data_IF_200668245057
#
_entry.id   IF_200668245057
#
_cell.length_a   1.000
_cell.length_b   1.000
_cell.length_c   1.000
_cell.angle_alpha   90.00
_cell.angle_beta   90.00
_cell.angle_gamma   90.00
#
_symmetry.space_group_name_H-M   'P 1'
#
loop_
_entity.id
_entity.type
_entity.pdbx_description
1 polymer ?
#
# COMPACT_ATOMS: atom_id res chain seq x y z
N UNK A 1 -31.05 8.34 21.86
CA UNK A 1 -30.05 9.00 23.03
C UNK A 1 -29.06 8.64 22.29
N UNK A 2 -27.87 9.73 21.54
CA UNK A 2 -26.66 9.59 20.46
C UNK A 2 -26.10 9.77 21.47
N UNK A 3 -24.86 9.50 20.93
CA UNK A 3 -23.78 9.99 21.56
C UNK A 3 -23.58 11.42 20.88
N UNK A 4 -23.56 12.87 21.51
CA UNK A 4 -23.22 14.19 20.58
C UNK A 4 -22.13 14.47 22.05
N UNK A 5 -21.30 15.93 21.35
CA UNK A 5 -21.40 16.36 21.92
C UNK A 5 -21.57 17.38 23.29
N UNK A 6 -20.75 16.61 24.14
CA UNK A 6 -21.31 16.56 25.77
C UNK A 6 -21.57 15.91 26.69
N UNK A 7 -21.65 15.02 25.70
CA UNK A 7 -21.86 13.25 26.83
C UNK A 7 -21.45 12.46 25.99
N UNK A 8 -19.90 12.67 25.54
CA UNK A 8 -18.86 11.59 24.64
C UNK A 8 -18.17 11.04 25.58
N UNK A 9 -17.48 11.61 26.73
CA UNK A 9 -16.47 11.11 27.80
C UNK A 9 -16.68 12.10 28.51
N UNK A 10 -16.08 11.44 30.14
CA UNK A 10 -15.54 12.11 31.13
C UNK A 10 -14.18 12.38 31.13
N UNK A 11 -13.36 13.70 30.84
CA UNK A 11 -12.22 14.13 30.76
C UNK A 11 -11.93 15.18 32.00
N UNK A 12 -11.00 14.80 32.81
CA UNK A 12 -10.69 15.90 33.96
C UNK A 12 -8.96 16.44 33.97
N UNK A 13 -8.86 17.62 33.66
CA UNK A 13 -7.25 18.21 33.86
C UNK A 13 -6.76 18.05 32.75
N UNK A 14 -7.02 17.75 31.25
CA UNK A 14 -6.23 17.67 29.75
C UNK A 14 -6.44 19.28 29.49
N UNK A 15 -4.79 19.65 29.87
CA UNK A 15 -4.68 21.45 28.90
C UNK A 15 -4.42 21.27 27.40
N UNK A 16 -4.91 22.18 26.57
CA UNK A 16 -4.62 21.65 25.00
C UNK A 16 -4.50 23.30 24.54
N UNK A 17 -3.38 23.86 23.79
CA UNK A 17 -2.74 24.73 23.19
C UNK A 17 -3.03 24.74 21.88
N UNK A 18 -3.56 25.89 21.43
CA UNK A 18 -3.90 25.64 19.93
C UNK A 18 -3.38 27.54 19.12
N UNK A 19 -2.74 27.81 18.15
CA UNK A 19 -2.48 28.76 17.90
C UNK A 19 -3.61 29.28 16.39
N UNK A 20 -3.96 30.58 16.10
CA UNK A 20 -4.73 30.99 15.49
C UNK A 20 -4.26 30.66 13.92
N UNK A 21 -5.20 29.79 12.84
CA UNK A 21 -4.66 29.19 11.26
C UNK A 21 -3.70 30.68 10.40
N UNK A 22 -3.89 31.32 10.85
CA UNK A 22 -3.45 32.77 9.93
C UNK A 22 -1.76 33.51 10.59
N UNK A 23 -1.74 32.45 12.17
CA UNK A 23 -0.39 32.32 12.74
C UNK A 23 0.28 31.47 12.00
N UNK A 24 -0.38 30.34 11.69
CA UNK A 24 0.64 29.10 11.37
C UNK A 24 1.06 28.94 9.69
N UNK A 25 2.24 28.13 9.25
CA UNK A 25 2.07 27.99 8.02
C UNK A 25 1.71 27.08 7.55
N UNK A 26 0.86 26.92 6.20
CA UNK A 26 0.00 25.60 5.99
C UNK A 26 0.91 24.45 5.78
N UNK A 27 2.15 24.81 5.45
CA UNK A 27 2.83 23.83 4.54
C UNK A 27 4.44 23.56 5.86
N UNK A 28 4.10 23.56 7.34
CA UNK A 28 5.46 23.77 7.77
C UNK A 28 6.41 22.40 7.44
N UNK A 29 7.54 22.74 8.01
CA UNK A 29 8.53 21.33 7.38
C UNK A 29 8.21 20.15 6.49
N UNK A 30 7.84 20.43 5.55
CA UNK A 30 7.47 19.60 4.03
C UNK A 30 8.40 18.66 4.05
N UNK A 31 9.93 19.18 3.57
CA UNK A 31 10.94 18.39 3.28
C UNK A 31 11.94 17.99 4.18
N UNK A 32 11.49 18.72 5.43
CA UNK A 32 12.74 18.13 6.45
C UNK A 32 11.98 17.30 7.51
N UNK A 33 10.76 17.43 7.64
CA UNK A 33 9.62 16.08 8.50
C UNK A 33 8.79 15.62 7.46
N UNK A 34 7.98 16.20 6.48
CA UNK A 34 7.21 15.22 5.76
C UNK A 34 8.06 14.22 4.67
N UNK A 35 8.58 14.40 4.60
CA UNK A 35 9.12 13.34 3.27
C UNK A 35 9.74 12.39 3.96
N UNK A 36 10.99 12.93 5.20
CA UNK A 36 10.83 11.39 5.71
C UNK A 36 10.22 10.69 6.73
N UNK A 37 9.18 11.47 7.36
CA UNK A 37 8.06 10.74 7.73
C UNK A 37 6.95 9.63 6.93
N UNK A 38 6.85 10.33 6.02
CA UNK A 38 6.50 9.68 4.49
C UNK A 38 7.14 8.38 3.79
N UNK A 39 8.58 8.84 3.75
CA UNK A 39 9.34 6.96 3.56
C UNK A 39 9.25 6.35 4.66
N UNK A 40 9.40 6.16 6.39
CA UNK A 40 8.88 5.87 6.95
C UNK A 40 8.31 5.19 6.99
N UNK A 41 7.15 5.74 7.09
CA UNK A 41 5.61 4.65 6.59
C UNK A 41 5.78 4.08 5.64
N UNK A 42 5.89 4.24 4.47
CA UNK A 42 5.94 3.22 3.51
C UNK A 42 6.89 2.19 3.67
N UNK A 43 7.83 2.43 4.20
CA UNK A 43 9.14 1.49 4.88
C UNK A 43 8.27 0.37 5.63
N UNK A 44 8.03 1.02 6.81
CA UNK A 44 6.64 0.05 7.48
C UNK A 44 6.02 -0.77 6.75
N UNK A 45 5.55 -0.21 5.85
CA UNK A 45 4.41 -1.50 5.17
C UNK A 45 4.97 -2.17 4.07
N UNK A 46 6.17 -1.91 3.59
CA UNK A 46 6.37 -3.03 1.98
C UNK A 46 6.55 -4.16 2.45
N UNK A 47 6.90 -4.54 3.55
CA UNK A 47 7.09 -6.09 4.22
C UNK A 47 5.95 -6.75 4.01
N UNK A 48 4.58 -6.43 4.62
CA UNK A 48 3.54 -6.37 4.89
C UNK A 48 2.68 -6.50 3.13
N UNK A 49 2.99 -5.88 2.70
CA UNK A 49 2.01 -5.38 1.20
C UNK A 49 2.68 -5.91 -0.23
N UNK A 50 4.12 -5.59 -0.19
CA UNK A 50 5.03 -6.39 -0.93
C UNK A 50 4.86 -7.83 -1.72
N UNK A 51 5.38 -8.40 -0.46
CA UNK A 51 5.22 -9.67 -1.06
C UNK A 51 3.93 -10.95 -1.59
N UNK A 52 2.89 -10.39 -1.43
CA UNK A 52 1.47 -11.18 -1.91
C UNK A 52 1.14 -10.65 -3.38
N UNK A 53 1.61 -9.25 -3.88
CA UNK A 53 1.56 -8.65 -4.57
C UNK A 53 2.56 -9.38 -5.75
N UNK A 54 4.09 -9.54 -4.88
CA UNK A 54 4.93 -9.70 -6.17
C UNK A 54 4.68 -11.31 -6.39
N UNK A 55 4.32 -12.12 -4.99
CA UNK A 55 3.67 -13.19 -5.65
C UNK A 55 2.25 -13.84 -6.59
N UNK A 56 1.57 -13.13 -6.59
CA UNK A 56 0.30 -12.66 -7.56
C UNK A 56 1.17 -12.62 -9.07
N UNK A 57 1.73 -11.55 -8.91
CA UNK A 57 2.44 -11.44 -10.18
C UNK A 57 3.17 -11.94 -11.17
N UNK A 58 4.37 -12.68 -10.01
CA UNK A 58 5.10 -13.69 -10.71
C UNK A 58 4.16 -15.29 -11.10
N UNK A 59 3.17 -15.40 -10.41
CA UNK A 59 2.42 -16.63 -11.08
C UNK A 59 1.41 -16.40 -12.11
N UNK A 60 1.04 -14.81 -12.43
CA UNK A 60 0.40 -14.41 -13.35
C UNK A 60 1.60 -14.16 -14.70
N UNK A 61 2.39 -14.10 -14.56
CA UNK A 61 3.14 -14.06 -15.24
C UNK A 61 3.71 -15.85 -16.43
N UNK A 62 3.74 -16.68 -15.15
CA UNK A 62 4.51 -17.81 -15.36
C UNK A 62 3.01 -18.27 -16.23
N UNK A 63 2.07 -18.32 -15.51
CA UNK A 63 0.79 -18.84 -15.98
C UNK A 63 0.46 -18.91 -17.34
N UNK A 64 0.74 -17.27 -17.46
CA UNK A 64 0.84 -16.58 -19.15
C UNK A 64 1.66 -17.03 -20.14
N UNK A 65 2.83 -17.49 -19.68
CA UNK A 65 4.11 -17.99 -20.79
C UNK A 65 3.63 -19.63 -20.82
N UNK A 66 3.53 -20.00 -19.72
CA UNK A 66 2.90 -21.26 -20.08
C UNK A 66 2.07 -21.83 -20.72
N UNK A 67 0.71 -21.09 -20.57
CA UNK A 67 -0.29 -21.16 -21.72
C UNK A 67 -0.03 -21.01 -22.70
N UNK A 68 0.94 -20.01 -22.90
CA UNK A 68 1.27 -19.77 -24.65
C UNK A 68 2.46 -20.91 -24.91
N UNK A 69 3.54 -21.65 -24.44
CA UNK A 69 4.08 -22.65 -24.56
C UNK A 69 3.43 -23.67 -24.81
N UNK A 70 2.17 -24.00 -24.22
CA UNK A 70 1.73 -25.40 -24.17
C UNK A 70 0.78 -25.11 -25.69
N UNK A 71 0.24 -23.50 -26.06
CA UNK A 71 -0.71 -23.91 -27.20
C UNK A 71 0.47 -23.92 -28.58
N UNK A 72 1.62 -24.13 -28.54
CA UNK A 72 2.62 -24.23 -29.70
C UNK A 72 2.67 -25.89 -30.13
N UNK A 73 2.73 -25.96 -31.16
CA UNK A 73 2.62 -27.15 -31.62
C UNK A 73 4.29 -27.86 -31.52
N UNK A 74 4.21 -29.02 -30.82
CA UNK A 74 5.22 -29.73 -30.56
C UNK A 74 6.00 -30.42 -31.68
N UNK A 75 7.21 -30.17 -32.26
CA UNK A 75 7.70 -30.69 -33.90
C UNK A 75 7.80 -32.25 -33.36
N UNK A 76 8.69 -32.81 -32.31
CA UNK A 76 8.86 -33.80 -32.01
C UNK A 76 7.65 -35.16 -32.09
N UNK A 77 6.59 -34.55 -32.06
CA UNK A 77 5.17 -35.39 -32.11
C UNK A 77 4.94 -35.90 -33.43
N UNK A 78 5.55 -35.29 -34.59
CA UNK A 78 5.51 -35.34 -36.13
C UNK A 78 6.23 -36.57 -36.88
N UNK A 79 7.37 -36.50 -35.87
CA UNK A 79 8.78 -37.07 -36.52
C UNK A 79 8.59 -38.77 -36.94
N UNK A 80 7.36 -39.36 -36.22
CA UNK A 80 7.18 -40.85 -37.03
C UNK A 80 5.63 -41.29 -37.65
N UNK A 81 5.43 -39.85 -38.15
CA UNK A 81 3.90 -39.90 -38.62
C UNK A 81 4.26 -40.43 -39.91
N UNK A 82 3.91 -41.26 -40.28
CA UNK A 82 4.00 -42.11 -41.74
C UNK A 82 2.56 -42.59 -41.88
#
# INVERSE_FOLDING_TARGET
MGLHFGDLAKVRHVITFTLSPFEQRAFANFFSKGIPNMFRRISSNVLTVVPPFAFAYLTYNWGTREHERLKRKDPAMYENDQ
#
